data_IF_555713209864
#
_entry.id   IF_555713209864
#
_cell.length_a   1.000
_cell.length_b   1.000
_cell.length_c   1.000
_cell.angle_alpha   90.00
_cell.angle_beta   90.00
_cell.angle_gamma   90.00
#
_symmetry.space_group_name_H-M   'P 1'
#
loop_
_entity.id
_entity.type
_entity.pdbx_description
1 polymer ?
#
# COMPACT_ATOMS: atom_id res chain seq x y z
N UNK A 1 -38.32 -6.87 -45.98
CA UNK A 1 -37.25 -6.71 -46.07
C UNK A 1 -36.30 -5.76 -44.93
N UNK A 2 -36.25 -6.15 -43.51
CA UNK A 2 -35.61 -5.05 -42.73
C UNK A 2 -34.41 -5.58 -42.63
N UNK A 3 -33.75 -4.44 -42.91
CA UNK A 3 -31.93 -4.78 -42.60
C UNK A 3 -32.05 -4.14 -41.40
N UNK A 4 -31.11 -5.11 -40.14
CA UNK A 4 -30.89 -4.76 -38.89
C UNK A 4 -29.83 -4.24 -38.71
N UNK A 5 -29.24 -3.06 -38.35
CA UNK A 5 -27.92 -2.77 -38.66
C UNK A 5 -27.61 -2.62 -36.83
N UNK A 6 -26.29 -4.29 -36.77
CA UNK A 6 -26.12 -4.04 -36.05
C UNK A 6 -25.11 -3.27 -35.20
N UNK A 7 -25.35 -2.26 -34.70
CA UNK A 7 -24.66 -0.99 -33.71
C UNK A 7 -23.29 -2.14 -33.10
N UNK A 8 -22.16 -2.18 -33.12
CA UNK A 8 -21.09 -3.15 -32.40
C UNK A 8 -20.81 -1.68 -31.75
N UNK A 9 -21.10 -1.29 -30.41
CA UNK A 9 -20.22 -0.61 -29.41
C UNK A 9 -19.17 -0.86 -28.87
N UNK A 10 -18.08 -0.43 -29.48
CA UNK A 10 -16.29 -0.08 -28.72
C UNK A 10 -16.42 0.35 -27.24
N UNK A 11 -17.01 -0.12 -26.51
CA UNK A 11 -16.51 -0.19 -24.82
C UNK A 11 -15.14 0.24 -25.19
N UNK A 12 -14.56 1.04 -25.21
CA UNK A 12 -13.19 1.75 -25.00
C UNK A 12 -13.22 1.19 -23.32
N UNK A 13 -12.37 0.74 -22.99
CA UNK A 13 -12.01 0.99 -21.48
C UNK A 13 -11.08 1.99 -20.96
N UNK A 14 -11.92 3.23 -20.82
CA UNK A 14 -10.75 4.03 -20.30
C UNK A 14 -10.66 3.70 -19.02
N UNK A 15 -9.38 2.90 -18.67
CA UNK A 15 -8.49 3.36 -17.66
C UNK A 15 -8.33 4.33 -16.98
N UNK A 16 -9.54 4.63 -15.60
CA UNK A 16 -8.89 6.18 -15.02
C UNK A 16 -8.02 6.12 -14.34
N UNK A 17 -6.82 6.11 -15.18
CA UNK A 17 -5.73 6.70 -14.72
C UNK A 17 -6.02 7.96 -13.66
N UNK A 18 -5.81 8.04 -12.69
CA UNK A 18 -6.09 9.25 -11.59
C UNK A 18 -4.53 9.91 -12.27
N UNK A 19 -4.02 10.29 -13.12
CA UNK A 19 -3.34 10.99 -13.42
C UNK A 19 -3.03 12.95 -12.62
N UNK A 20 -2.40 12.61 -11.54
CA UNK A 20 -2.38 14.16 -11.09
C UNK A 20 -1.15 14.68 -11.94
N UNK A 21 -2.50 15.05 -12.94
CA UNK A 21 -2.29 16.31 -13.76
C UNK A 21 -1.84 17.96 -12.68
N UNK A 22 -0.49 17.83 -12.96
CA UNK A 22 0.07 19.31 -12.20
C UNK A 22 0.78 19.03 -11.49
N UNK A 23 1.28 17.54 -10.91
CA UNK A 23 2.38 17.14 -10.12
C UNK A 23 3.77 17.50 -10.99
N UNK A 24 4.96 17.69 -10.72
CA UNK A 24 6.04 17.93 -11.31
C UNK A 24 6.76 16.40 -11.12
N UNK A 25 6.42 15.86 -9.97
CA UNK A 25 6.96 14.66 -9.47
C UNK A 25 6.20 13.99 -8.89
N UNK A 26 5.79 12.58 -9.77
CA UNK A 26 5.18 11.61 -8.85
C UNK A 26 5.95 9.91 -9.28
N UNK A 27 5.47 9.07 -8.42
CA UNK A 27 5.55 7.53 -8.53
C UNK A 27 4.40 6.97 -8.86
N UNK A 28 4.58 5.88 -9.79
CA UNK A 28 4.02 4.30 -9.84
C UNK A 28 4.51 3.17 -9.78
N UNK A 29 3.89 2.32 -9.29
CA UNK A 29 1.98 2.18 -9.46
C UNK A 29 2.13 3.18 -8.28
N UNK A 30 0.77 3.76 -8.56
CA UNK A 30 0.20 3.96 -6.74
C UNK A 30 -1.31 3.49 -6.78
N UNK A 31 -1.63 2.78 -5.37
CA UNK A 31 -0.16 2.17 -4.36
C UNK A 31 0.77 2.21 -4.91
N UNK A 32 2.07 2.12 -3.43
CA UNK A 32 3.16 1.59 -4.12
C UNK A 32 3.67 0.81 -2.73
N UNK A 33 4.82 -0.55 -3.38
CA UNK A 33 5.13 -1.40 -2.61
C UNK A 33 6.46 -0.95 -2.32
N UNK A 34 7.08 -1.16 -0.63
CA UNK A 34 8.55 -1.12 -0.44
C UNK A 34 9.46 -1.92 -1.20
N UNK A 35 9.18 -3.35 -1.48
CA UNK A 35 9.97 -4.24 -1.71
C UNK A 35 9.60 -4.81 -3.28
N UNK A 36 8.53 -3.98 -4.31
CA UNK A 36 8.58 -3.73 -5.70
C UNK A 36 9.05 -2.70 -5.74
N UNK A 37 9.22 -2.96 -7.37
CA UNK A 37 9.74 -2.03 -8.16
C UNK A 37 8.98 -1.14 -8.25
N UNK A 38 9.12 0.46 -8.35
CA UNK A 38 8.27 1.51 -8.58
C UNK A 38 9.54 2.35 -9.35
N UNK A 39 8.62 3.29 -10.25
CA UNK A 39 9.42 4.38 -11.29
C UNK A 39 8.88 5.61 -10.65
N UNK A 40 9.57 6.40 -10.40
CA UNK A 40 9.36 8.19 -10.38
C UNK A 40 9.44 8.57 -11.51
N UNK A 41 8.62 9.67 -11.90
CA UNK A 41 8.69 10.30 -12.60
C UNK A 41 8.66 11.57 -12.82
N UNK A 42 9.51 12.62 -13.36
CA UNK A 42 9.74 13.76 -13.19
C UNK A 42 9.25 14.69 -14.80
N UNK A 43 8.22 15.70 -14.32
CA UNK A 43 8.14 16.59 -16.07
C UNK A 43 8.49 17.39 -15.53
N UNK A 44 9.67 18.04 -16.13
CA UNK A 44 10.51 19.05 -16.20
C UNK A 44 9.45 20.70 -16.94
N UNK A 45 8.49 20.29 -17.70
CA UNK A 45 7.17 21.40 -18.30
C UNK A 45 6.21 21.79 -16.96
N UNK A 46 6.08 20.99 -15.89
CA UNK A 46 5.17 21.34 -14.38
C UNK A 46 6.32 21.75 -13.29
N UNK A 47 7.46 21.76 -13.56
CA UNK A 47 8.08 22.32 -12.42
C UNK A 47 7.60 23.91 -12.68
N UNK A 48 8.38 24.40 -11.30
CA UNK A 48 8.10 25.93 -10.79
C UNK A 48 9.56 26.94 -11.53
N UNK A 49 10.85 25.86 -11.43
CA UNK A 49 11.93 26.63 -12.48
C UNK A 49 12.26 25.77 -13.10
N UNK A 50 11.71 26.70 -14.57
CA UNK A 50 11.51 26.36 -15.91
C UNK A 50 13.48 26.00 -16.30
N UNK A 51 14.24 26.97 -15.64
CA UNK A 51 15.77 26.30 -15.79
C UNK A 51 16.17 25.29 -16.29
N UNK A 52 16.37 24.09 -15.70
CA UNK A 52 16.28 22.98 -16.26
C UNK A 52 15.73 22.34 -17.76
N UNK A 53 14.32 22.65 -17.46
CA UNK A 53 13.86 22.92 -18.81
C UNK A 53 14.01 23.32 -20.10
N UNK A 54 14.71 24.90 -20.18
CA UNK A 54 15.15 25.68 -21.04
C UNK A 54 16.55 24.95 -21.19
N UNK A 55 17.61 24.04 -20.65
CA UNK A 55 18.94 24.02 -20.45
C UNK A 55 18.64 22.55 -21.40
N UNK A 56 17.53 21.37 -21.26
CA UNK A 56 17.13 20.31 -21.77
C UNK A 56 16.88 20.68 -23.52
N UNK A 57 16.29 21.74 -23.56
CA UNK A 57 16.42 22.22 -24.86
C UNK A 57 16.94 23.00 -25.87
N UNK A 58 18.01 23.42 -25.08
CA UNK A 58 19.36 24.30 -25.88
C UNK A 58 20.16 23.51 -26.26
N UNK A 59 20.26 22.11 -24.73
CA UNK A 59 20.93 20.90 -25.17
C UNK A 59 20.52 20.20 -25.46
N UNK A 60 19.93 19.23 -26.54
CA UNK A 60 19.54 17.87 -26.29
C UNK A 60 20.06 16.88 -26.01
N UNK A 61 21.09 16.97 -26.32
CA UNK A 61 22.06 15.85 -25.79
C UNK A 61 22.28 15.72 -24.43
N UNK A 62 22.87 16.61 -23.83
CA UNK A 62 23.14 16.53 -22.44
C UNK A 62 21.53 15.49 -21.86
N UNK A 63 22.05 14.85 -20.72
CA UNK A 63 21.83 13.89 -19.89
C UNK A 63 21.00 14.46 -18.09
N UNK A 64 19.67 13.81 -18.02
CA UNK A 64 19.65 14.27 -17.20
C UNK A 64 19.45 13.22 -16.27
N UNK A 65 20.18 13.72 -14.52
CA UNK A 65 20.21 12.62 -13.51
C UNK A 65 19.40 13.05 -12.70
N UNK A 66 18.61 12.06 -11.52
CA UNK A 66 18.03 12.49 -10.32
C UNK A 66 19.03 12.10 -9.03
N UNK A 67 18.63 13.52 -8.55
CA UNK A 67 19.53 13.18 -6.69
C UNK A 67 18.11 13.57 -5.89
N UNK A 68 18.87 12.60 -4.95
CA UNK A 68 17.76 12.41 -4.17
C UNK A 68 17.97 12.23 -2.99
N UNK A 69 17.43 12.82 -1.60
CA UNK A 69 18.00 12.56 0.15
C UNK A 69 17.27 12.30 0.59
N UNK A 70 15.68 11.94 0.35
CA UNK A 70 14.59 11.51 1.31
C UNK A 70 13.79 10.61 0.51
N UNK A 71 13.44 9.25 1.84
CA UNK A 71 13.77 8.84 2.62
C UNK A 71 14.87 8.72 3.09
N UNK A 72 15.80 8.84 2.75
CA UNK A 72 17.85 8.25 3.08
C UNK A 72 18.17 8.83 1.28
N UNK A 73 19.42 9.14 1.55
CA UNK A 73 20.38 9.06 0.11
C UNK A 73 20.92 7.86 0.05
N UNK A 74 20.61 7.55 -1.42
CA UNK A 74 20.62 5.41 -1.83
C UNK A 74 21.86 5.42 -1.51
N UNK A 75 21.65 3.52 -1.26
CA UNK A 75 22.57 3.00 -0.63
C UNK A 75 24.07 3.22 -1.75
N UNK A 76 24.09 3.72 -2.85
CA UNK A 76 25.15 3.75 -3.65
C UNK A 76 25.64 4.99 -3.90
N UNK A 77 24.60 6.30 -3.38
CA UNK A 77 24.83 7.42 -3.45
C UNK A 77 24.19 8.09 -4.55
N UNK A 78 24.27 9.76 -4.52
CA UNK A 78 24.03 10.34 -5.97
C UNK A 78 25.44 10.53 -6.73
N UNK A 79 26.32 10.55 -6.23
CA UNK A 79 27.95 11.22 -7.22
C UNK A 79 28.35 12.17 -6.44
N UNK A 80 28.85 13.04 -7.20
CA UNK A 80 29.13 14.36 -6.87
C UNK A 80 28.21 15.28 -7.49
N UNK A 81 28.06 16.58 -7.26
CA UNK A 81 27.62 17.53 -7.89
C UNK A 81 27.88 18.05 -8.76
N UNK A 82 28.88 18.15 -8.95
CA UNK A 82 29.52 18.37 -10.77
C UNK A 82 29.35 17.34 -11.48
N UNK A 83 29.52 15.74 -11.11
CA UNK A 83 30.07 14.67 -11.70
C UNK A 83 28.72 13.47 -11.20
N UNK A 84 27.66 13.83 -11.65
CA UNK A 84 26.85 12.32 -11.17
C UNK A 84 27.23 11.47 -11.29
N UNK A 85 26.63 10.37 -10.76
CA UNK A 85 27.20 8.90 -10.61
C UNK A 85 25.62 8.34 -12.34
N UNK A 86 26.46 7.39 -12.85
CA UNK A 86 25.93 6.59 -13.81
C UNK A 86 24.56 6.21 -13.68
N UNK A 87 24.85 5.61 -12.57
CA UNK A 87 23.16 4.92 -11.80
C UNK A 87 22.36 5.36 -11.76
N UNK A 88 22.34 7.12 -11.45
CA UNK A 88 21.46 8.38 -11.26
C UNK A 88 20.84 8.25 -12.41
N UNK A 89 21.54 8.27 -13.84
CA UNK A 89 20.88 8.65 -14.92
C UNK A 89 19.36 8.60 -14.98
N UNK A 90 18.47 9.39 -15.79
CA UNK A 90 17.15 9.25 -15.96
C UNK A 90 17.22 8.86 -17.32
N UNK A 91 15.74 8.37 -17.59
CA UNK A 91 15.59 7.97 -18.78
C UNK A 91 14.43 8.97 -19.03
N UNK A 92 14.56 9.32 -20.60
CA UNK A 92 13.86 10.21 -21.21
C UNK A 92 12.69 9.84 -21.90
N UNK A 93 11.32 9.67 -21.61
CA UNK A 93 10.18 8.91 -22.01
C UNK A 93 9.61 9.40 -22.72
N UNK A 94 9.37 10.87 -22.31
CA UNK A 94 8.66 12.08 -23.32
C UNK A 94 9.45 13.38 -23.52
N UNK A 95 8.57 14.25 -24.37
CA UNK A 95 9.49 15.76 -24.00
C UNK A 95 8.99 15.81 -22.89
N UNK A 96 10.05 16.48 -21.88
CA UNK A 96 10.42 16.75 -20.58
C UNK A 96 10.20 16.20 -19.77
N UNK A 97 9.61 14.60 -19.95
CA UNK A 97 9.41 13.67 -19.23
C UNK A 97 10.68 12.88 -18.97
N UNK A 98 11.20 12.54 -17.46
CA UNK A 98 12.50 11.91 -16.93
C UNK A 98 11.48 10.58 -16.16
N UNK A 99 12.04 9.73 -16.15
CA UNK A 99 11.72 8.67 -14.93
C UNK A 99 12.91 7.75 -14.85
N UNK A 100 12.69 7.12 -13.50
CA UNK A 100 13.69 6.29 -12.80
C UNK A 100 13.40 5.04 -11.97
N UNK A 101 13.75 4.34 -12.10
CA UNK A 101 13.15 2.46 -11.38
C UNK A 101 13.74 2.56 -10.65
N UNK A 102 13.04 2.11 -9.38
CA UNK A 102 13.88 1.18 -8.71
C UNK A 102 12.88 0.78 -7.34
N UNK A 103 14.08 -0.83 -6.78
CA UNK A 103 12.46 -1.14 -5.38
C UNK A 103 13.55 -0.17 -4.35
N UNK A 104 12.21 0.31 -3.73
CA UNK A 104 12.44 1.55 -2.70
C UNK A 104 13.52 0.72 -1.11
N UNK A 105 13.21 -0.49 -0.53
CA UNK A 105 14.30 -0.92 0.39
C UNK A 105 15.44 -1.31 0.02
N UNK A 106 15.63 -1.67 -1.38
CA UNK A 106 16.89 -1.84 -1.95
C UNK A 106 17.71 -0.37 -1.93
N UNK A 107 17.04 0.52 -2.88
CA UNK A 107 17.84 1.43 -3.21
C UNK A 107 17.95 2.83 -1.70
N UNK A 108 17.28 2.34 -1.27
CA UNK A 108 17.36 3.64 -0.05
C UNK A 108 17.87 2.97 1.13
N UNK A 109 17.68 1.35 1.41
CA UNK A 109 17.73 0.66 2.38
C UNK A 109 17.49 0.69 3.87
N UNK A 110 16.18 1.00 3.33
CA UNK A 110 15.08 1.68 4.60
C UNK A 110 13.73 0.86 4.77
N UNK A 111 13.54 0.89 5.68
CA UNK A 111 12.06 -0.50 6.06
C UNK A 111 10.53 0.44 5.47
N UNK A 112 9.29 -0.04 5.40
CA UNK A 112 8.23 0.28 4.44
C UNK A 112 8.00 1.91 5.21
N UNK A 113 7.59 1.35 6.30
CA UNK A 113 7.06 2.66 8.05
C UNK A 113 8.12 4.26 7.39
N UNK A 114 9.56 3.86 7.33
CA UNK A 114 9.90 5.13 7.22
C UNK A 114 10.05 5.41 5.71
N UNK A 115 10.17 4.79 4.90
CA UNK A 115 9.63 4.83 3.08
C UNK A 115 8.60 5.73 3.18
N UNK A 116 7.19 5.00 3.88
CA UNK A 116 5.82 5.53 3.55
C UNK A 116 5.52 7.42 4.16
N UNK A 117 6.64 7.31 5.34
CA UNK A 117 6.12 7.92 6.00
C UNK A 117 6.73 9.54 5.77
N UNK A 118 8.41 9.04 5.09
CA UNK A 118 9.15 10.70 4.77
C UNK A 118 8.55 10.82 3.45
N UNK A 119 7.87 9.85 2.70
CA UNK A 119 8.12 10.30 0.96
C UNK A 119 9.65 10.25 0.37
N UNK A 120 9.46 11.05 -0.75
CA UNK A 120 10.38 11.48 -1.77
C UNK A 120 10.75 12.52 -1.70
N UNK A 121 11.91 13.27 -0.99
CA UNK A 121 12.48 14.42 -1.63
C UNK A 121 13.67 14.31 -2.80
N UNK A 122 13.78 15.00 -3.95
CA UNK A 122 14.86 14.96 -4.93
C UNK A 122 14.47 16.37 -5.83
N UNK A 123 15.42 16.06 -6.73
CA UNK A 123 15.43 17.04 -8.23
C UNK A 123 16.12 15.99 -9.26
N UNK A 124 15.47 16.88 -10.06
CA UNK A 124 16.37 16.46 -11.34
C UNK A 124 17.34 17.45 -11.78
N UNK A 125 18.74 16.80 -12.47
CA UNK A 125 19.66 17.88 -12.71
C UNK A 125 20.85 17.44 -14.47
N UNK A 126 21.44 18.24 -14.40
CA UNK A 126 22.31 17.53 -15.34
C UNK A 126 23.33 17.31 -14.50
N UNK A 127 24.19 16.53 -15.25
CA UNK A 127 25.35 15.47 -15.04
C UNK A 127 26.36 16.21 -14.32
N UNK A 128 26.59 17.39 -14.55
CA UNK A 128 27.54 18.71 -13.99
C UNK A 128 26.15 19.78 -13.38
N UNK A 129 26.44 19.33 -12.73
CA UNK A 129 24.94 20.87 -11.67
C UNK A 129 25.49 22.23 -11.85
N UNK A 130 26.66 22.17 -12.02
CA UNK A 130 26.97 23.63 -12.26
C UNK A 130 27.35 23.98 -13.72
N UNK A 131 26.72 23.02 -15.06
CA UNK A 131 26.76 23.45 -16.44
C UNK A 131 25.70 24.71 -16.50
N UNK A 132 26.30 25.27 -17.51
CA UNK A 132 25.24 26.50 -18.09
C UNK A 132 25.45 28.02 -17.40
N UNK A 133 25.96 27.50 -16.04
CA UNK A 133 25.87 28.67 -15.24
C UNK A 133 25.33 30.20 -15.08
N UNK A 134 26.30 30.31 -15.99
CA UNK A 134 26.30 31.94 -16.49
C UNK A 134 25.16 32.37 -17.57
N UNK A 135 24.96 30.69 -18.22
CA UNK A 135 23.64 31.15 -19.68
C UNK A 135 22.68 31.38 -19.02
N UNK A 136 22.21 30.50 -18.02
CA UNK A 136 20.56 30.57 -17.28
C UNK A 136 20.48 31.23 -15.95
N UNK A 137 21.53 31.45 -15.42
CA UNK A 137 21.45 32.72 -14.54
C UNK A 137 21.91 31.61 -12.98
N UNK A 138 22.30 30.52 -12.91
CA UNK A 138 21.91 29.40 -11.87
C UNK A 138 22.12 27.95 -11.89
N UNK A 139 22.04 27.57 -11.26
CA UNK A 139 22.34 25.91 -11.24
C UNK A 139 21.34 25.10 -12.11
N UNK A 140 21.96 23.63 -12.73
CA UNK A 140 21.50 23.23 -13.83
C UNK A 140 20.41 22.16 -13.11
N UNK A 141 19.53 22.56 -12.58
CA UNK A 141 18.48 21.49 -11.84
C UNK A 141 17.24 22.41 -11.92
N UNK A 142 16.25 21.14 -11.37
CA UNK A 142 14.81 21.83 -10.91
C UNK A 142 14.53 22.52 -9.93
N UNK A 143 13.67 22.63 -8.84
CA UNK A 143 13.32 23.13 -7.77
C UNK A 143 13.40 21.38 -7.33
N UNK A 144 13.59 21.48 -5.41
CA UNK A 144 13.35 20.45 -4.35
C UNK A 144 11.84 20.12 -4.72
N UNK A 145 12.04 18.77 -5.35
CA UNK A 145 10.75 17.80 -5.78
C UNK A 145 10.40 17.09 -4.26
N UNK A 146 9.12 16.93 -4.08
CA UNK A 146 8.92 16.29 -2.55
C UNK A 146 7.48 15.62 -3.35
N UNK A 147 7.46 13.89 -3.37
CA UNK A 147 6.22 13.27 -3.31
C UNK A 147 6.01 12.61 -2.15
N UNK A 148 4.78 12.56 -2.01
CA UNK A 148 3.77 11.83 -1.10
C UNK A 148 3.69 10.69 -1.56
N UNK A 149 4.39 9.06 -0.78
CA UNK A 149 4.10 7.53 -1.62
C UNK A 149 3.03 7.12 -0.28
N UNK A 150 1.47 6.83 -1.59
CA UNK A 150 0.88 6.39 -0.96
C UNK A 150 1.12 4.70 -0.72
N UNK A 151 1.26 3.92 0.53
CA UNK A 151 1.56 2.95 0.79
C UNK A 151 0.71 1.63 0.36
N UNK A 152 1.15 0.76 -0.57
CA UNK A 152 0.40 -0.59 -0.96
C UNK A 152 0.02 -1.14 0.20
N UNK A 153 -0.89 -1.25 0.84
CA UNK A 153 -1.81 -1.92 1.62
C UNK A 153 -1.91 -3.21 2.01
N UNK A 154 -1.08 -4.19 1.15
CA UNK A 154 -1.06 -5.18 0.24
C UNK A 154 -0.28 -5.75 -0.40
N UNK A 155 0.59 -6.51 -0.38
CA UNK A 155 1.69 -7.20 -1.38
C UNK A 155 1.68 -9.09 -1.05
N UNK A 156 0.78 -8.97 -0.12
CA UNK A 156 0.27 -10.28 0.23
C UNK A 156 -1.31 -10.98 0.19
N UNK A 157 -1.06 -12.62 0.07
CA UNK A 157 -2.50 -12.76 0.50
C UNK A 157 -3.27 -12.12 1.83
N UNK A 158 -3.07 -11.65 2.81
CA UNK A 158 -3.64 -11.17 3.86
C UNK A 158 -2.41 -9.66 4.55
N UNK A 159 -3.31 -8.58 4.33
CA UNK A 159 -2.34 -7.76 5.34
C UNK A 159 -2.84 -6.76 5.91
N UNK A 160 -2.52 -6.07 6.93
CA UNK A 160 -3.25 -5.98 8.41
C UNK A 160 -2.48 -4.22 8.35
N UNK A 161 -3.34 -3.69 8.51
CA UNK A 161 -3.05 -2.12 8.72
C UNK A 161 -3.71 -1.49 10.16
N UNK A 162 -3.27 -0.52 11.19
CA UNK A 162 -2.09 -0.47 11.13
C UNK A 162 -0.88 -1.76 11.50
N UNK A 163 0.44 -1.59 11.02
CA UNK A 163 1.42 -2.53 11.58
C UNK A 163 1.53 -2.99 13.35
N UNK A 164 2.00 -1.60 13.47
CA UNK A 164 1.61 -1.57 14.97
C UNK A 164 0.52 -0.75 15.44
N UNK A 165 -0.37 -1.08 16.59
CA UNK A 165 -1.55 -1.17 16.76
C UNK A 165 -2.38 -1.18 18.21
N UNK A 166 -2.71 -0.32 19.00
CA UNK A 166 -3.10 -0.54 19.95
C UNK A 166 -4.70 -1.24 19.66
N UNK A 167 -5.51 -1.45 21.32
CA UNK A 167 -6.96 -1.84 21.69
C UNK A 167 -8.44 -1.21 20.46
N UNK A 168 -7.53 0.28 20.85
CA UNK A 168 -8.39 1.35 20.33
C UNK A 168 -8.28 1.76 19.36
N UNK A 169 -7.30 1.27 18.25
CA UNK A 169 -7.20 1.53 17.00
C UNK A 169 -7.89 1.24 15.96
N UNK A 170 -8.34 1.52 14.76
CA UNK A 170 -8.89 1.07 13.42
C UNK A 170 -7.51 0.17 13.09
N UNK A 171 -8.18 -1.23 12.82
CA UNK A 171 -7.26 -2.48 12.67
C UNK A 171 -8.15 -2.48 11.10
N UNK A 172 -7.67 -2.11 10.23
CA UNK A 172 -7.98 -3.07 8.91
C UNK A 172 -7.66 -4.33 7.94
N UNK A 173 -8.33 -5.13 7.55
CA UNK A 173 -7.23 -6.37 6.92
C UNK A 173 -7.97 -6.50 5.25
N UNK A 174 -7.11 -6.31 4.54
CA UNK A 174 -7.44 -5.97 3.71
C UNK A 174 -6.86 -8.17 2.75
N UNK A 175 -7.88 -8.61 2.14
CA UNK A 175 -7.43 -9.83 2.01
C UNK A 175 -7.60 -10.27 -0.23
N UNK A 176 -6.83 -10.53 -0.44
CA UNK A 176 -6.43 -10.94 -1.87
C UNK A 176 -6.52 -12.54 -2.18
N UNK A 177 -7.71 -12.82 -2.59
CA UNK A 177 -8.47 -14.41 -2.84
C UNK A 177 -7.90 -14.88 -3.91
N UNK A 178 -6.95 -14.01 -4.72
CA UNK A 178 -6.12 -14.26 -6.06
C UNK A 178 -4.92 -15.06 -6.17
N UNK A 179 -4.16 -14.18 -4.82
CA UNK A 179 -3.49 -14.94 -4.06
C UNK A 179 -3.27 -15.80 -3.75
N UNK A 180 -4.95 -16.73 -2.74
CA UNK A 180 -4.72 -17.77 -1.95
C UNK A 180 -4.84 -19.37 -2.66
N UNK A 181 -3.91 -20.26 -1.99
CA UNK A 181 -3.20 -21.07 -2.21
C UNK A 181 -4.64 -22.35 -1.69
N UNK A 182 -5.16 -22.41 -1.12
CA UNK A 182 -6.47 -23.08 -0.55
C UNK A 182 -7.47 -22.81 -1.71
N UNK A 183 -7.95 -23.85 -2.55
CA UNK A 183 -8.59 -24.06 -3.78
C UNK A 183 -9.89 -24.04 -3.17
N UNK A 184 -10.53 -24.08 -2.06
CA UNK A 184 -11.83 -23.59 -0.98
C UNK A 184 -12.16 -22.23 -1.01
N UNK A 185 -10.95 -21.27 -0.82
CA UNK A 185 -10.60 -19.67 -0.82
C UNK A 185 -10.23 -19.25 -2.04
N UNK A 186 -10.14 -19.64 -2.84
CA UNK A 186 -10.06 -19.17 -4.35
C UNK A 186 -11.23 -18.89 -5.12
N UNK A 187 -11.25 -17.34 -6.00
CA UNK A 187 -12.43 -16.83 -6.31
C UNK A 187 -13.61 -16.78 -6.17
N UNK A 188 -13.49 -16.68 -4.90
CA UNK A 188 -15.30 -15.97 -4.44
C UNK A 188 -15.38 -14.74 -4.29
N UNK A 189 -16.55 -14.80 -4.24
CA UNK A 189 -17.30 -13.60 -4.45
C UNK A 189 -17.62 -12.93 -3.08
N UNK A 190 -17.35 -13.79 -1.90
CA UNK A 190 -17.73 -13.40 -1.31
C UNK A 190 -16.77 -14.16 0.11
N UNK A 191 -16.66 -13.87 1.23
CA UNK A 191 -15.84 -14.12 2.25
C UNK A 191 -15.75 -13.59 3.23
N UNK A 192 -15.23 -14.33 4.67
CA UNK A 192 -15.91 -13.86 6.20
C UNK A 192 -14.30 -13.58 7.33
N UNK A 193 -14.06 -12.91 7.91
CA UNK A 193 -13.06 -12.92 8.78
C UNK A 193 -13.51 -13.43 10.12
N UNK A 194 -12.86 -14.63 10.81
CA UNK A 194 -13.18 -15.12 11.78
C UNK A 194 -12.26 -14.58 12.90
N UNK A 195 -12.94 -13.82 13.88
CA UNK A 195 -12.25 -12.84 15.00
C UNK A 195 -12.49 -13.79 16.29
N UNK A 196 -11.08 -13.87 16.88
CA UNK A 196 -11.13 -14.29 18.41
C UNK A 196 -10.63 -13.21 19.25
N UNK A 197 -10.42 -12.43 20.02
CA UNK A 197 -9.97 -11.75 21.04
C UNK A 197 -9.42 -12.28 22.53
N UNK A 198 -8.41 -11.99 23.12
CA UNK A 198 -7.31 -12.65 24.07
C UNK A 198 -7.41 -11.68 25.19
N UNK A 199 -7.58 -12.07 26.71
CA UNK A 199 -7.12 -11.09 26.85
C UNK A 199 -6.60 -12.38 28.45
N UNK A 200 -5.91 -13.27 27.86
CA UNK A 200 -5.09 -13.96 28.89
C UNK A 200 -4.50 -15.45 28.19
N UNK A 201 -3.89 -16.30 28.85
CA UNK A 201 -3.73 -17.86 28.10
C UNK A 201 -4.64 -18.17 27.59
N UNK A 202 -5.99 -18.25 28.56
CA UNK A 202 -7.08 -19.02 28.15
C UNK A 202 -7.85 -18.90 27.92
N UNK A 203 -8.24 -17.19 28.24
CA UNK A 203 -9.67 -16.28 28.09
C UNK A 203 -9.71 -16.15 26.44
N UNK A 204 -10.43 -16.48 26.00
CA UNK A 204 -11.53 -16.08 24.44
C UNK A 204 -12.51 -15.71 24.37
N UNK A 205 -12.54 -14.37 23.42
CA UNK A 205 -14.27 -13.91 22.93
C UNK A 205 -14.15 -13.79 21.67
N UNK A 206 -14.91 -14.83 21.16
CA UNK A 206 -14.95 -15.20 19.75
C UNK A 206 -16.59 -14.58 19.42
N UNK A 207 -16.57 -13.83 18.27
CA UNK A 207 -17.60 -13.03 18.25
C UNK A 207 -18.11 -14.05 16.76
N UNK A 208 -19.84 -13.88 17.12
CA UNK A 208 -20.50 -14.93 17.51
C UNK A 208 -20.90 -16.07 17.75
N UNK A 209 -19.90 -16.45 18.19
CA UNK A 209 -20.09 -17.73 18.89
C UNK A 209 -20.56 -17.53 20.36
N UNK A 210 -22.13 -18.47 20.32
CA UNK A 210 -22.76 -18.21 21.29
C UNK A 210 -22.00 -18.34 23.12
N UNK A 211 -20.49 -18.85 23.16
CA UNK A 211 -19.57 -18.84 24.06
C UNK A 211 -19.44 -19.88 24.59
N UNK A 212 -20.09 -20.99 23.83
CA UNK A 212 -20.01 -22.61 23.98
C UNK A 212 -18.30 -22.93 23.11
N UNK A 213 -17.27 -23.02 23.82
CA UNK A 213 -15.92 -23.52 23.10
C UNK A 213 -16.00 -24.22 22.70
N UNK A 214 -17.37 -25.60 22.18
CA UNK A 214 -17.61 -26.47 21.66
C UNK A 214 -18.51 -26.79 20.54
N UNK A 215 -19.07 -25.42 20.33
CA UNK A 215 -20.13 -25.55 19.24
C UNK A 215 -19.49 -25.30 18.34
N UNK A 216 -19.60 -26.01 16.90
CA UNK A 216 -19.68 -25.49 15.44
C UNK A 216 -19.84 -24.20 15.51
N UNK A 217 -18.57 -23.41 14.76
CA UNK A 217 -18.74 -22.28 14.56
C UNK A 217 -18.79 -21.95 13.20
N UNK A 218 -20.05 -20.89 12.59
CA UNK A 218 -20.31 -20.85 11.20
C UNK A 218 -19.67 -19.42 10.90
N UNK A 219 -18.72 -18.55 11.40
CA UNK A 219 -18.29 -17.67 10.43
C UNK A 219 -18.99 -17.31 9.22
N UNK A 220 -19.21 -18.21 8.56
CA UNK A 220 -19.87 -17.79 6.82
C UNK A 220 -21.18 -17.78 6.76
N UNK A 221 -21.83 -17.50 8.05
CA UNK A 221 -23.24 -17.05 8.19
C UNK A 221 -23.39 -15.96 8.54
N UNK A 222 -22.50 -15.10 9.34
CA UNK A 222 -22.52 -14.23 10.66
C UNK A 222 -22.62 -12.62 9.06
N UNK A 223 -23.28 -12.53 9.37
CA UNK A 223 -23.40 -10.60 8.50
C UNK A 223 -22.22 -10.07 8.90
N UNK A 224 -21.92 -9.87 10.35
CA UNK A 224 -20.68 -8.70 10.79
C UNK A 224 -19.65 -8.89 10.88
N UNK A 225 -19.31 -10.92 10.56
CA UNK A 225 -17.93 -11.07 9.90
C UNK A 225 -17.65 -10.84 8.30
N UNK A 226 -18.51 -10.47 7.69
CA UNK A 226 -18.48 -10.32 6.16
C UNK A 226 -17.20 -8.77 5.53
N UNK A 227 -16.14 -9.53 4.95
CA UNK A 227 -15.63 -8.94 4.76
C UNK A 227 -16.30 -8.11 2.97
N UNK A 228 -15.71 -6.56 2.90
CA UNK A 228 -16.49 -5.73 2.02
C UNK A 228 -15.43 -5.97 0.76
N UNK A 229 -16.12 -6.30 -0.38
CA UNK A 229 -15.13 -6.12 -1.66
C UNK A 229 -15.18 -4.75 -1.58
N UNK A 230 -13.56 -4.80 -2.53
CA UNK A 230 -12.91 -3.56 -2.71
C UNK A 230 -12.96 -3.19 -3.88
N UNK A 231 -13.79 -1.94 -4.41
CA UNK A 231 -14.61 -1.36 -5.91
C UNK A 231 -13.76 -1.01 -6.61
N UNK A 232 -13.75 -1.84 -7.81
CA UNK A 232 -12.54 -1.72 -8.84
C UNK A 232 -11.36 -2.88 -9.05
N UNK A 233 -11.19 -3.79 -7.85
CA UNK A 233 -10.17 -4.68 -7.87
C UNK A 233 -10.78 -6.33 -7.38
N UNK A 234 -11.04 -7.18 -8.49
CA UNK A 234 -11.78 -8.26 -7.97
C UNK A 234 -11.02 -8.98 -7.16
N UNK A 235 -11.24 -9.57 -6.46
CA UNK A 235 -10.74 -10.69 -5.80
C UNK A 235 -10.27 -10.18 -4.42
N UNK A 236 -10.10 -8.99 -4.43
CA UNK A 236 -9.87 -7.93 -2.85
C UNK A 236 -10.99 -7.72 -2.25
N UNK A 237 -10.73 -8.21 -0.56
CA UNK A 237 -12.00 -7.30 0.17
C UNK A 237 -11.40 -7.52 1.26
N UNK A 238 -11.78 -5.96 2.21
CA UNK A 238 -11.52 -5.36 3.42
C UNK A 238 -12.44 -5.45 4.54
N UNK A 239 -11.79 -5.13 5.86
CA UNK A 239 -12.57 -5.90 7.12
C UNK A 239 -11.94 -4.54 8.07
N UNK A 240 -12.89 -3.89 8.30
CA UNK A 240 -12.16 -2.86 9.28
C UNK A 240 -12.87 -2.73 10.58
N UNK A 241 -12.05 -2.65 11.83
CA UNK A 241 -13.17 -3.35 13.07
C UNK A 241 -11.83 -2.06 13.98
N UNK A 242 -12.51 -1.77 15.01
CA UNK A 242 -11.86 -1.75 16.66
C UNK A 242 -12.20 -2.70 17.00
N UNK A 243 -11.04 -3.31 17.55
CA UNK A 243 -10.76 -4.35 18.21
C UNK A 243 -11.34 -4.43 19.63
N UNK A 244 -11.34 -3.85 20.42
CA UNK A 244 -11.58 -3.77 21.90
C UNK A 244 -13.88 -3.16 21.80
N UNK A 245 -13.75 -2.50 20.99
CA UNK A 245 -15.16 -1.89 20.33
C UNK A 245 -16.13 -3.54 19.72
N UNK A 246 -15.49 -3.64 19.15
CA UNK A 246 -16.04 -5.30 18.36
C UNK A 246 -15.96 -6.21 19.39
N UNK A 247 -15.50 -6.47 20.06
CA UNK A 247 -15.99 -7.53 21.30
C UNK A 247 -16.07 -7.01 22.62
N UNK A 248 -16.76 -6.05 22.57
CA UNK A 248 -17.27 -5.72 23.96
C UNK A 248 -19.26 -6.14 24.12
N UNK A 249 -19.38 -6.85 24.97
CA UNK A 249 -20.07 -7.67 25.22
C UNK A 249 -20.54 -8.77 24.86
N UNK A 250 -19.45 -9.43 24.21
CA UNK A 250 -19.40 -10.86 23.65
C UNK A 250 -18.30 -11.59 25.24
N UNK A 251 -19.30 -13.14 24.96
CA UNK A 251 -19.16 -13.72 26.34
C UNK A 251 -17.89 -14.45 26.16
N UNK A 252 -17.16 -14.69 27.39
CA UNK A 252 -15.93 -15.44 27.51
C UNK A 252 -16.19 -16.70 27.48
N UNK A 253 -15.05 -18.06 27.25
CA UNK A 253 -15.22 -19.45 26.67
C UNK A 253 -15.38 -19.62 28.49
N UNK A 254 -15.19 -19.40 29.37
CA UNK A 254 -14.45 -19.90 30.48
C UNK A 254 -15.79 -19.39 31.58
N UNK A 255 -16.23 -18.49 31.82
CA UNK A 255 -17.48 -18.41 32.93
C UNK A 255 -19.13 -17.42 32.23
N UNK A 256 -18.79 -17.53 31.07
CA UNK A 256 -19.61 -16.36 30.21
C UNK A 256 -19.59 -15.33 30.28
N UNK A 257 -18.71 -14.54 31.09
CA UNK A 257 -18.41 -12.92 31.57
C UNK A 257 -18.34 -12.09 30.08
N UNK A 258 -19.10 -11.26 29.74
CA UNK A 258 -19.05 -10.43 28.58
C UNK A 258 -17.57 -9.43 28.86
N UNK A 259 -17.24 -9.17 27.83
CA UNK A 259 -16.03 -8.54 27.64
C UNK A 259 -16.42 -6.81 27.77
N UNK A 260 -15.46 -6.42 29.00
CA UNK A 260 -15.63 -4.88 29.04
C UNK A 260 -14.83 -4.01 28.86
N UNK A 261 -13.86 -4.41 28.06
CA UNK A 261 -12.76 -3.44 27.68
C UNK A 261 -11.51 -3.69 28.26
N UNK A 262 -11.27 -4.85 28.71
CA UNK A 262 -9.90 -5.34 29.41
C UNK A 262 -8.83 -5.41 27.99
N UNK A 263 -7.38 -4.87 28.25
CA UNK A 263 -6.42 -4.52 27.68
C UNK A 263 -5.84 -6.92 27.12
N UNK A 264 -6.29 -6.20 25.45
CA UNK A 264 -5.74 -7.54 24.67
C UNK A 264 -4.96 -8.06 24.71
N UNK A 265 -4.28 -8.24 26.06
CA UNK A 265 -2.75 -8.79 25.94
C UNK A 265 -2.15 -9.78 25.18
N UNK A 266 -3.11 -10.54 24.64
CA UNK A 266 -2.86 -11.68 23.58
C UNK A 266 -3.05 -11.79 22.44
N UNK A 267 -3.87 -10.53 22.36
CA UNK A 267 -3.87 -10.17 20.91
C UNK A 267 -4.95 -10.53 20.28
N UNK A 268 -5.86 -10.66 19.13
CA UNK A 268 -6.37 -11.53 18.09
C UNK A 268 -6.35 -12.36 17.17
N UNK A 269 -7.22 -13.46 17.28
CA UNK A 269 -6.61 -13.94 16.58
C UNK A 269 -7.63 -14.35 15.12
N UNK A 270 -7.23 -14.21 13.88
CA UNK A 270 -8.22 -14.31 12.56
C UNK A 270 -7.90 -15.96 11.88
N UNK A 271 -8.93 -16.10 11.22
CA UNK A 271 -8.48 -16.46 9.73
C UNK A 271 -9.90 -16.23 8.92
N UNK A 272 -9.55 -16.76 7.53
CA UNK A 272 -11.12 -16.58 6.49
C UNK A 272 -11.78 -17.59 6.31
N UNK A 273 -12.57 -17.41 6.32
CA UNK A 273 -13.88 -18.80 5.66
C UNK A 273 -14.33 -17.67 4.12
N UNK A 274 -15.32 -19.09 4.29
CA UNK A 274 -16.04 -19.16 2.82
C UNK A 274 -17.20 -19.00 2.90
N UNK A 275 -18.25 -18.65 2.65
CA UNK A 275 -19.58 -18.52 2.96
C UNK A 275 -20.12 -20.12 3.42
N UNK A 276 -21.29 -20.01 4.95
CA UNK A 276 -21.93 -21.63 4.81
C UNK A 276 -20.78 -22.16 5.23
N UNK A 277 -19.18 -21.80 5.58
CA UNK A 277 -18.24 -22.71 6.46
C UNK A 277 -18.75 -23.01 7.60
N UNK A 278 -18.55 -23.84 7.89
CA UNK A 278 -18.85 -24.33 9.68
C UNK A 278 -17.57 -25.14 10.28
N UNK A 279 -16.89 -24.80 11.36
CA UNK A 279 -15.95 -25.24 11.97
C UNK A 279 -15.71 -26.08 12.76
N UNK A 280 -15.08 -27.61 12.71
CA UNK A 280 -15.16 -28.11 13.65
C UNK A 280 -13.49 -28.81 14.35
N UNK A 281 -13.01 -27.81 14.30
CA UNK A 281 -11.59 -28.46 14.82
C UNK A 281 -10.81 -27.32 15.18
N UNK A 282 -9.37 -26.67 15.83
CA UNK A 282 -8.47 -25.83 16.29
C UNK A 282 -8.44 -24.82 15.53
N UNK A 283 -8.49 -23.62 15.47
CA UNK A 283 -8.29 -22.81 14.64
C UNK A 283 -7.00 -22.77 13.94
N UNK A 284 -6.64 -22.34 12.18
CA UNK A 284 -5.08 -21.90 12.49
C UNK A 284 -4.73 -20.96 13.03
N UNK A 285 -3.43 -21.16 13.59
CA UNK A 285 -2.55 -19.93 14.34
C UNK A 285 -2.19 -18.98 13.40
N UNK A 286 -3.30 -17.98 13.14
CA UNK A 286 -2.71 -16.40 13.08
C UNK A 286 -3.22 -15.56 13.65
N UNK A 287 -1.67 -14.96 14.07
CA UNK A 287 -2.73 -13.91 15.28
C UNK A 287 -1.81 -12.66 14.97
N UNK A 288 -2.97 -11.34 15.16
CA UNK A 288 -2.54 -10.34 15.04
C UNK A 288 -2.06 -9.68 16.69
N UNK A 289 -0.58 -9.39 16.75
CA UNK A 289 -0.46 -8.33 17.97
C UNK A 289 -1.04 -7.24 18.25
N UNK A 290 -1.65 -7.32 19.66
CA UNK A 290 -1.92 -5.77 20.12
C UNK A 290 -1.13 -4.79 20.78
N UNK A 291 -0.31 -4.03 20.92
CA UNK A 291 0.53 -3.45 21.45
C UNK A 291 -0.45 -2.80 22.73
N UNK A 292 0.28 -2.81 23.96
CA UNK A 292 -0.63 -2.92 25.39
C UNK A 292 0.32 -1.04 25.81
N UNK A 293 -0.07 0.13 25.78
CA UNK A 293 0.80 1.43 26.41
C UNK A 293 0.35 1.33 28.16
N UNK A 294 1.68 1.44 28.71
CA UNK A 294 1.28 1.24 30.27
C UNK A 294 1.71 2.91 30.24
#
# INVERSE_FOLDING_TARGET
MNRIVSLLGLMTLVAAQNTALGQAAYVLPSPTAVDSECTLYIDLSQCQEQRLSDMVDAYPDEEVYLWIWNPSAPVAGNGDWGDSDDHQKMTKVADKLYSYSFVPSEYFGVDGPTFFTRGISCLAKLDNGYAYQDEFGGEAKTEDLAVGIVPQLCNGRMCIFPEIREGDDFVTFTYDNSQETNPDLQNLSEVYLNLTARTGPFTLYTYGDDGVASTPFDAGSIPELRMQPVEGEPGMFTFTFVPEDFFLGTPSNIDQTPYTGEPLENGVRWYVTKPGYTFTGPPPANSLGILICE
#
